data_IF_564094331113
#
_entry.id   IF_564094331113
#
_cell.length_a   1.000
_cell.length_b   1.000
_cell.length_c   1.000
_cell.angle_alpha   90.00
_cell.angle_beta   90.00
_cell.angle_gamma   90.00
#
_symmetry.space_group_name_H-M   'P 1'
#
loop_
_entity.id
_entity.type
_entity.pdbx_description
1 polymer ?
#
# COMPACT_ATOMS: atom_id res chain seq x y z
N UNK A 1 -3.63 -0.07 18.83
CA UNK A 1 -3.61 -0.07 16.58
C UNK A 1 -2.79 1.10 16.24
N UNK A 2 -2.00 0.58 15.23
CA UNK A 2 -1.31 2.12 14.22
C UNK A 2 -2.38 2.92 13.02
N UNK A 3 -2.89 3.78 13.84
CA UNK A 3 -3.71 4.83 12.56
C UNK A 3 -3.49 5.28 11.48
N UNK A 4 -1.73 4.69 11.15
CA UNK A 4 -0.48 5.47 10.00
C UNK A 4 -1.78 4.66 8.88
N UNK A 5 -1.76 5.37 7.82
CA UNK A 5 -1.78 4.79 6.23
C UNK A 5 -1.20 5.74 5.46
N UNK A 6 -0.81 4.98 4.15
CA UNK A 6 -0.26 5.52 3.17
C UNK A 6 -1.42 5.63 1.27
N UNK A 7 -1.35 6.86 1.50
CA UNK A 7 -2.17 6.74 0.06
C UNK A 7 -1.89 7.03 -1.10
N UNK A 8 -2.23 6.28 -1.84
CA UNK A 8 -1.22 6.39 -3.13
C UNK A 8 -2.89 6.72 -4.50
N UNK A 9 -2.58 7.90 -4.82
CA UNK A 9 -3.58 8.36 -5.99
C UNK A 9 -2.87 8.00 -7.69
N UNK A 10 -3.80 7.01 -8.47
CA UNK A 10 -3.23 7.57 -9.91
C UNK A 10 -4.33 8.45 -10.76
N UNK A 11 -3.68 9.11 -10.78
CA UNK A 11 -4.77 10.44 -11.40
C UNK A 11 -5.25 9.99 -12.82
N UNK A 12 -3.99 9.28 -13.99
CA UNK A 12 -4.68 7.93 -14.98
C UNK A 12 -4.27 6.73 -14.64
N UNK A 13 -5.52 6.43 -14.75
CA UNK A 13 -5.81 4.77 -14.51
C UNK A 13 -4.68 4.07 -15.38
N UNK A 14 -4.25 2.95 -15.12
CA UNK A 14 -3.12 2.22 -15.65
C UNK A 14 -1.59 3.10 -16.06
N UNK A 15 -1.46 4.08 -16.32
CA UNK A 15 -0.07 5.27 -15.83
C UNK A 15 0.06 4.67 -14.45
N UNK A 16 0.62 3.70 -14.25
CA UNK A 16 1.56 3.59 -12.68
C UNK A 16 2.38 4.41 -12.35
N UNK A 17 3.31 5.08 -13.40
CA UNK A 17 4.51 5.82 -12.86
C UNK A 17 4.20 7.28 -12.79
N UNK A 18 2.73 7.58 -12.95
CA UNK A 18 2.05 8.78 -12.58
C UNK A 18 1.18 8.16 -11.37
N UNK A 19 2.17 9.17 -9.92
CA UNK A 19 1.10 8.97 -8.45
C UNK A 19 1.34 9.97 -7.40
N UNK A 20 0.30 10.08 -6.91
CA UNK A 20 0.97 10.93 -5.87
C UNK A 20 0.55 10.18 -3.98
N UNK A 21 1.41 9.91 -3.67
CA UNK A 21 1.77 8.91 -2.61
C UNK A 21 1.49 10.79 -0.95
N UNK A 22 0.88 9.97 -0.26
CA UNK A 22 0.19 10.87 0.37
C UNK A 22 0.55 10.26 2.48
N UNK A 23 1.68 10.45 3.11
CA UNK A 23 1.23 9.94 4.38
C UNK A 23 0.52 10.50 5.22
N UNK A 24 -0.10 9.70 5.88
CA UNK A 24 -1.16 10.14 7.01
C UNK A 24 -0.86 9.06 8.29
N UNK A 25 -0.25 10.09 9.29
CA UNK A 25 0.09 9.54 10.80
C UNK A 25 0.35 10.50 11.87
N UNK A 26 0.13 10.51 12.84
CA UNK A 26 -0.16 10.75 14.12
C UNK A 26 1.58 11.11 14.55
N UNK A 27 2.01 12.39 14.76
CA UNK A 27 3.22 12.46 15.40
C UNK A 27 3.44 13.01 16.70
N UNK A 28 4.20 13.07 17.34
CA UNK A 28 4.72 13.22 18.80
C UNK A 28 3.33 14.83 19.29
N UNK A 29 3.92 15.54 18.53
CA UNK A 29 3.03 16.98 18.65
C UNK A 29 1.28 17.15 18.16
N UNK A 30 0.96 15.87 17.45
CA UNK A 30 -0.78 16.34 17.05
C UNK A 30 -0.67 16.10 15.48
N UNK A 31 -1.69 16.98 15.28
CA UNK A 31 -2.19 17.09 13.92
C UNK A 31 -1.24 17.52 12.77
N UNK A 32 -0.33 16.52 11.78
CA UNK A 32 0.66 17.52 11.16
C UNK A 32 -0.03 17.34 9.34
N UNK A 33 -0.45 18.58 8.85
CA UNK A 33 -0.66 18.39 7.11
C UNK A 33 0.09 16.91 6.36
N UNK A 34 -0.80 16.17 5.89
CA UNK A 34 -0.27 15.00 5.37
C UNK A 34 0.85 15.54 4.26
N UNK A 35 2.61 14.70 4.48
CA UNK A 35 3.21 14.76 3.45
C UNK A 35 3.03 14.21 2.11
N UNK A 36 3.11 14.88 1.27
CA UNK A 36 2.59 14.70 -0.14
C UNK A 36 4.28 14.32 -0.78
N UNK A 37 4.18 13.27 -1.56
CA UNK A 37 5.15 12.59 -2.84
C UNK A 37 4.94 12.37 -3.87
N UNK A 38 5.88 12.92 -4.88
CA UNK A 38 5.37 12.55 -6.53
C UNK A 38 6.62 11.47 -6.58
N UNK A 39 6.75 10.69 -7.65
CA UNK A 39 7.45 9.87 -7.81
C UNK A 39 9.16 10.12 -7.78
N UNK A 40 9.09 11.41 -8.54
CA UNK A 40 10.75 11.88 -8.13
C UNK A 40 11.15 12.16 -6.69
N UNK A 41 9.80 11.89 -5.82
CA UNK A 41 10.35 12.47 -4.30
C UNK A 41 10.39 11.03 -3.59
N UNK A 42 10.01 10.24 -4.37
CA UNK A 42 10.39 8.63 -3.69
C UNK A 42 12.21 8.64 -3.75
N UNK A 43 12.86 7.97 -2.57
CA UNK A 43 14.24 8.04 -2.10
C UNK A 43 14.70 6.38 -3.23
N UNK A 44 15.76 6.77 -4.08
CA UNK A 44 16.24 5.32 -4.69
C UNK A 44 16.20 3.88 -3.88
N UNK A 45 16.28 3.83 -2.82
CA UNK A 45 16.53 2.86 -1.65
C UNK A 45 15.08 2.06 -1.67
N UNK A 46 14.12 3.19 -1.67
CA UNK A 46 12.68 2.86 -1.57
C UNK A 46 12.11 2.58 -3.13
N UNK A 47 12.85 2.81 -3.93
CA UNK A 47 11.90 2.63 -5.21
C UNK A 47 11.51 1.13 -5.40
N UNK A 48 12.58 -0.08 -4.85
CA UNK A 48 11.24 -1.66 -5.32
C UNK A 48 10.39 -1.78 -5.10
N UNK A 49 10.41 -1.26 -3.56
CA UNK A 49 9.24 -1.57 -2.49
C UNK A 49 8.28 -0.75 -3.13
N UNK A 50 8.11 0.34 -3.64
CA UNK A 50 7.26 0.98 -4.89
C UNK A 50 6.83 -0.06 -5.77
N UNK A 51 7.55 -0.40 -6.38
CA UNK A 51 7.62 -1.22 -7.67
C UNK A 51 6.43 -2.10 -7.36
N UNK A 52 7.12 -3.35 -6.23
CA UNK A 52 6.43 -4.50 -5.44
C UNK A 52 4.89 -3.98 -5.10
N UNK A 53 4.76 -2.89 -5.12
CA UNK A 53 3.31 -1.94 -4.44
C UNK A 53 2.40 -2.42 -6.20
N UNK A 54 3.33 -1.67 -7.34
CA UNK A 54 3.10 -1.21 -8.52
C UNK A 54 2.69 -2.60 -9.17
N UNK A 55 3.22 -3.83 -9.17
CA UNK A 55 3.23 -4.94 -9.66
C UNK A 55 1.98 -5.85 -9.01
N UNK A 56 1.75 -6.01 -7.69
CA UNK A 56 0.09 -6.47 -7.31
C UNK A 56 -1.17 -5.46 -7.81
N UNK A 57 -0.98 -4.11 -8.29
CA UNK A 57 -2.13 -3.64 -8.98
C UNK A 57 -2.11 -3.99 -10.36
N UNK A 58 -1.18 -4.26 -10.79
CA UNK A 58 -0.98 -4.39 -12.46
C UNK A 58 -1.80 -5.87 -12.47
N UNK A 59 -1.52 -6.39 -11.43
CA UNK A 59 -1.50 -7.99 -11.24
C UNK A 59 -3.36 -8.05 -11.13
N UNK A 60 -4.00 -7.19 -10.93
CA UNK A 60 -5.72 -7.12 -11.12
C UNK A 60 -6.17 -7.63 -12.05
N UNK A 61 -6.75 -8.81 -12.27
CA UNK A 61 -7.58 -9.39 -13.21
C UNK A 61 -8.83 -8.27 -13.99
N UNK A 62 -9.11 -8.40 -15.16
CA UNK A 62 -10.86 -7.90 -16.02
C UNK A 62 -10.30 -6.57 -16.17
N UNK A 63 -9.41 -6.21 -16.76
CA UNK A 63 -9.13 -5.01 -16.84
C UNK A 63 -9.19 -3.70 -15.32
N UNK A 64 -9.31 -3.74 -14.80
CA UNK A 64 -9.45 -3.32 -13.28
C UNK A 64 -7.94 -1.99 -13.64
N UNK A 65 -8.53 -0.96 -13.07
CA UNK A 65 -6.75 0.52 -12.95
C UNK A 65 -7.46 0.74 -11.42
N UNK A 66 -6.01 1.00 -10.51
CA UNK A 66 -6.32 1.31 -9.30
C UNK A 66 -6.49 2.99 -10.03
N UNK A 67 -7.31 3.50 -8.79
CA UNK A 67 -7.63 5.13 -9.03
C UNK A 67 -7.07 5.78 -7.79
N UNK A 68 -6.97 4.60 -6.81
CA UNK A 68 -7.03 5.25 -5.40
C UNK A 68 -6.16 3.68 -4.38
N UNK A 69 -5.43 3.84 -3.87
CA UNK A 69 -5.24 3.23 -3.08
C UNK A 69 -4.81 3.42 -1.28
N UNK A 70 -5.05 2.57 -0.22
CA UNK A 70 -4.79 2.83 0.88
C UNK A 70 -4.35 1.80 1.93
N UNK A 71 -2.83 1.94 2.08
CA UNK A 71 -2.26 1.00 2.63
C UNK A 71 -2.00 0.97 4.29
N UNK A 72 -1.90 -0.19 4.68
CA UNK A 72 -2.06 -0.23 6.41
C UNK A 72 -0.82 -1.29 6.74
N UNK A 73 -0.23 -0.87 7.63
CA UNK A 73 0.27 -2.16 8.17
C UNK A 73 -0.10 -2.87 9.22
N UNK A 74 0.03 -3.94 9.36
CA UNK A 74 -1.16 -5.28 9.91
C UNK A 74 -0.05 -6.05 10.43
N UNK A 75 -0.66 -7.38 10.60
CA UNK A 75 0.00 -8.67 11.24
C UNK A 75 -0.65 -9.24 9.94
N UNK A 76 0.26 -10.23 9.60
CA UNK A 76 -0.40 -11.53 9.15
C UNK A 76 0.02 -12.82 9.48
N UNK A 77 -0.21 -13.86 9.19
CA UNK A 77 0.28 -15.65 9.78
C UNK A 77 1.01 -16.47 8.72
N UNK A 78 2.12 -16.20 8.86
CA UNK A 78 3.29 -17.09 8.36
C UNK A 78 3.07 -18.38 7.93
N UNK A 79 2.93 -19.19 9.23
CA UNK A 79 3.11 -20.41 9.45
C UNK A 79 2.07 -20.71 10.26
N UNK A 80 1.47 -21.72 10.37
CA UNK A 80 0.76 -22.77 11.36
C UNK A 80 1.44 -24.34 11.78
N UNK A 81 1.70 -24.35 13.25
CA UNK A 81 2.70 -25.46 13.12
C UNK A 81 1.70 -26.50 13.87
N UNK A 82 1.55 -27.77 13.71
CA UNK A 82 0.74 -28.83 14.22
C UNK A 82 0.36 -28.88 15.39
N UNK A 83 1.15 -28.04 16.56
CA UNK A 83 1.02 -27.77 17.78
C UNK A 83 -0.05 -26.51 18.53
N UNK A 84 -0.30 -25.69 16.54
CA UNK A 84 -1.24 -24.76 16.70
C UNK A 84 -0.67 -23.54 17.18
N UNK A 85 0.97 -23.03 17.24
CA UNK A 85 1.53 -21.99 17.22
C UNK A 85 1.80 -21.71 15.82
N UNK A 86 1.38 -20.60 15.67
CA UNK A 86 1.94 -19.49 14.49
C UNK A 86 2.82 -18.36 14.89
N UNK A 87 3.08 -17.96 13.66
CA UNK A 87 4.28 -16.89 13.84
C UNK A 87 3.48 -15.98 12.77
N UNK A 88 3.52 -14.62 13.12
CA UNK A 88 2.83 -13.70 12.84
C UNK A 88 4.07 -12.65 12.03
N UNK A 89 4.16 -12.02 10.84
CA UNK A 89 4.74 -11.55 10.47
C UNK A 89 4.02 -10.20 9.98
N UNK A 90 4.99 -8.73 9.82
CA UNK A 90 4.68 -7.61 9.53
C UNK A 90 3.88 -7.79 8.02
N UNK A 91 2.63 -7.03 7.72
CA UNK A 91 2.38 -7.31 6.60
C UNK A 91 1.71 -5.91 6.04
N UNK A 92 1.97 -5.52 4.91
CA UNK A 92 0.91 -4.04 4.39
C UNK A 92 -0.47 -5.05 3.85
N UNK A 93 -1.49 -4.23 4.29
CA UNK A 93 -2.99 -4.75 3.65
C UNK A 93 -3.24 -3.50 2.73
N UNK A 94 -3.60 -3.61 1.29
CA UNK A 94 -4.23 -2.74 0.50
C UNK A 94 -5.60 -2.51 0.72
N UNK A 95 -6.02 -1.78 0.42
CA UNK A 95 -7.80 -1.55 0.04
C UNK A 95 -7.69 -0.74 -1.51
N UNK A 96 -8.26 -1.04 -2.17
CA UNK A 96 -8.33 -0.50 -3.80
C UNK A 96 -8.94 -0.53 -4.14
N UNK A 97 -10.04 1.23 -4.77
CA UNK A 97 -10.61 1.45 -5.81
C UNK A 97 -9.75 1.46 -7.24
N UNK A 98 -10.87 0.76 -8.02
CA UNK A 98 -10.20 0.71 -9.59
C UNK A 98 -11.36 0.88 -10.25
N UNK A 99 -11.10 1.62 -11.15
CA UNK A 99 -12.50 1.52 -12.66
C UNK A 99 -11.57 0.11 -13.61
N UNK A 100 -13.30 0.07 -13.95
CA UNK A 100 -13.02 -1.14 -15.33
C UNK A 100 -12.31 -0.05 -16.16
N UNK A 101 -11.53 -0.81 -17.23
CA UNK A 101 -10.80 0.21 -18.46
C UNK A 101 -12.17 0.23 -19.28
N UNK A 102 -12.66 -1.37 -20.03
CA UNK A 102 -13.85 -0.26 -20.66
C UNK A 102 -15.00 -0.13 -20.42
N UNK A 103 -15.97 -0.75 -19.34
CA UNK A 103 -17.25 -0.09 -18.51
C UNK A 103 -17.19 1.16 -18.11
N UNK A 104 -16.07 1.66 -17.28
CA UNK A 104 -15.72 2.54 -16.72
C UNK A 104 -16.41 2.59 -15.39
N UNK A 105 -16.99 1.26 -15.03
CA UNK A 105 -17.49 0.81 -13.60
C UNK A 105 -16.37 1.01 -12.65
N UNK A 106 -16.87 1.55 -11.35
CA UNK A 106 -15.88 1.71 -10.06
C UNK A 106 -15.94 0.80 -8.90
N UNK A 107 -15.52 -0.13 -8.83
CA UNK A 107 -15.13 -0.64 -7.65
C UNK A 107 -14.50 -0.61 -6.59
N UNK A 108 -14.35 -1.18 -4.90
CA UNK A 108 -13.58 -1.44 -4.26
C UNK A 108 -13.33 -2.76 -3.95
N UNK A 109 -11.96 -3.14 -3.84
CA UNK A 109 -11.52 -4.09 -3.64
C UNK A 109 -10.81 -4.26 -2.62
N UNK A 110 -10.35 -5.45 -1.86
CA UNK A 110 -9.56 -5.45 -0.64
C UNK A 110 -9.17 -6.95 -0.72
N UNK A 111 -8.19 -7.04 0.47
CA UNK A 111 -7.71 -8.53 0.59
C UNK A 111 -8.83 -9.75 0.98
N UNK A 112 -9.60 -9.76 0.65
CA UNK A 112 -10.72 -10.46 0.50
C UNK A 112 -10.94 -11.25 -0.96
N UNK A 113 -10.70 -10.21 -1.97
CA UNK A 113 -11.19 -10.06 -3.59
C UNK A 113 -9.75 -10.80 -4.34
N UNK A 114 -9.02 -9.89 -3.82
CA UNK A 114 -7.39 -10.42 -4.08
C UNK A 114 -6.68 -10.78 -3.05
N UNK A 115 -5.94 -11.88 -2.43
CA UNK A 115 -5.12 -12.06 -1.83
C UNK A 115 -3.56 -11.71 -1.30
N UNK A 116 -3.60 -11.53 -2.95
CA UNK A 116 -2.39 -10.60 -3.23
C UNK A 116 -1.72 -9.43 -2.63
N UNK A 117 -3.20 -8.25 -2.26
CA UNK A 117 -2.93 -7.21 -1.25
C UNK A 117 -2.67 -7.11 -0.37
N UNK A 118 -1.90 -8.26 0.52
CA UNK A 118 -1.26 -8.75 1.31
C UNK A 118 0.04 -8.92 1.20
N UNK A 119 0.63 -7.91 1.21
CA UNK A 119 2.05 -7.68 0.76
C UNK A 119 3.24 -7.74 2.29
N UNK A 120 3.70 -8.88 2.02
CA UNK A 120 4.72 -9.66 2.84
C UNK A 120 6.04 -9.26 3.23
N UNK A 121 6.33 -8.40 1.68
CA UNK A 121 7.97 -8.27 1.47
C UNK A 121 8.50 -7.09 2.77
N UNK A 122 9.50 -7.57 3.40
CA UNK A 122 10.10 -6.75 4.20
C UNK A 122 10.04 -5.30 3.75
N UNK A 123 10.94 -5.43 2.44
CA UNK A 123 10.91 -3.78 1.65
C UNK A 123 9.45 -3.24 1.79
N UNK A 124 8.83 -3.39 1.55
CA UNK A 124 7.48 -2.90 1.31
C UNK A 124 6.82 -2.36 2.68
N UNK A 125 7.21 -3.49 4.04
CA UNK A 125 6.78 -3.19 5.26
C UNK A 125 7.99 -1.78 5.71
N UNK A 126 9.28 -2.16 5.09
CA UNK A 126 10.35 -0.99 5.53
C UNK A 126 9.56 0.10 5.06
N UNK A 127 8.87 0.41 3.66
CA UNK A 127 8.68 1.09 2.94
C UNK A 127 7.75 2.03 3.48
N UNK A 128 6.87 1.34 3.76
CA UNK A 128 5.31 1.64 5.13
C UNK A 128 5.94 2.28 5.87
N UNK A 129 7.19 1.86 6.88
CA UNK A 129 7.19 2.23 8.47
C UNK A 129 7.97 3.52 7.62
N UNK A 130 8.65 3.32 6.83
CA UNK A 130 9.57 5.04 6.05
C UNK A 130 8.97 6.00 6.34
N UNK A 131 7.84 6.30 5.50
CA UNK A 131 6.73 7.52 5.05
C UNK A 131 5.85 7.85 6.53
N UNK A 132 5.81 6.29 7.17
CA UNK A 132 4.71 7.05 8.86
C UNK A 132 5.64 6.75 9.82
N UNK A 133 6.33 6.74 9.77
CA UNK A 133 7.48 6.93 11.32
C UNK A 133 7.75 8.42 11.43
N UNK A 134 7.85 9.49 12.51
CA UNK A 134 7.84 10.84 12.95
C UNK A 134 9.54 11.50 12.35
N UNK A 135 10.27 10.06 12.77
CA UNK A 135 11.78 10.21 12.54
C UNK A 135 12.56 10.05 11.66
N UNK A 136 11.76 10.05 10.35
CA UNK A 136 12.58 10.29 9.19
C UNK A 136 12.46 11.28 8.53
N UNK A 137 12.80 12.24 9.35
CA UNK A 137 13.16 13.63 8.90
C UNK A 137 14.70 14.19 9.89
#
# INVERSE_FOLDING_TARGET
MNNAEIQIQFPRPGEWQEFTLTAIYQDKGGYRPPARYTPADIPAEQAPAMQAVVASLVGMGEDWQAVQVWARLGKDVLTLAEDGAYTMIDAVSLTVEAVHAETKGRRIFTVSDYPAFIITDPAAVAFFKFFTTASNR
#
